data_IF_359163320606
#
_entry.id   IF_359163320606
#
_cell.length_a   1.000
_cell.length_b   1.000
_cell.length_c   1.000
_cell.angle_alpha   90.00
_cell.angle_beta   90.00
_cell.angle_gamma   90.00
#
_symmetry.space_group_name_H-M   'P 1'
#
loop_
_entity.id
_entity.type
_entity.pdbx_description
1 polymer ?
#
# COMPACT_ATOMS: atom_id res chain seq x y z
N UNK A 1 8.85 27.98 -2.00
CA UNK A 1 9.98 27.29 -0.77
C UNK A 1 9.05 28.28 0.15
N UNK A 2 9.23 27.43 1.67
CA UNK A 2 8.66 27.74 2.59
C UNK A 2 10.15 27.50 3.61
N UNK A 3 10.36 28.52 4.68
CA UNK A 3 11.26 28.44 5.51
C UNK A 3 11.04 28.06 6.55
N UNK A 4 11.08 27.35 7.72
CA UNK A 4 10.47 26.82 9.47
C UNK A 4 11.40 26.91 10.25
N UNK A 5 11.48 27.65 11.13
CA UNK A 5 12.01 27.42 12.14
C UNK A 5 12.59 26.03 12.98
N UNK A 6 13.15 24.93 13.22
CA UNK A 6 13.69 23.97 13.74
C UNK A 6 13.44 24.16 15.02
N UNK A 7 13.73 22.91 15.95
CA UNK A 7 13.23 22.42 17.29
C UNK A 7 13.95 23.29 18.15
N UNK A 8 15.49 22.99 17.68
CA UNK A 8 16.70 23.60 18.32
C UNK A 8 16.83 24.93 18.26
N UNK A 9 16.51 25.83 17.47
CA UNK A 9 16.27 27.23 17.35
C UNK A 9 15.16 27.57 18.63
N UNK A 10 14.33 27.03 18.35
CA UNK A 10 13.29 27.24 19.27
C UNK A 10 13.60 26.98 20.74
N UNK A 11 14.19 25.97 21.29
CA UNK A 11 15.10 25.56 22.27
C UNK A 11 15.97 26.44 22.71
N UNK A 12 16.82 26.89 21.67
CA UNK A 12 17.73 28.02 21.86
C UNK A 12 17.02 29.29 22.51
N UNK A 13 16.01 29.62 21.72
CA UNK A 13 14.90 30.97 22.22
C UNK A 13 15.24 30.81 23.74
N UNK A 14 14.03 29.53 23.56
CA UNK A 14 13.80 28.99 24.86
C UNK A 14 14.49 29.41 26.03
N UNK A 15 15.52 29.00 25.90
CA UNK A 15 17.15 28.69 27.08
C UNK A 15 17.29 30.03 27.27
N UNK A 16 17.34 30.82 26.17
CA UNK A 16 17.55 32.14 26.65
C UNK A 16 16.54 33.58 27.63
N UNK A 17 15.54 32.81 27.87
CA UNK A 17 14.05 32.86 28.93
C UNK A 17 15.05 33.10 30.11
N UNK A 18 15.34 31.95 30.62
CA UNK A 18 15.41 31.59 31.86
C UNK A 18 16.93 32.20 32.13
N UNK A 19 17.84 32.03 31.38
CA UNK A 19 19.18 32.90 31.02
C UNK A 19 19.44 34.24 31.45
N UNK A 20 18.32 34.70 30.73
CA UNK A 20 18.30 36.66 30.35
C UNK A 20 17.96 37.04 32.12
N UNK A 21 16.66 35.70 32.50
CA UNK A 21 16.31 36.44 34.30
C UNK A 21 17.53 35.85 35.21
N UNK A 22 17.91 34.70 35.28
CA UNK A 22 19.53 34.56 35.85
C UNK A 22 20.43 35.82 35.82
N UNK A 23 20.95 36.06 34.75
CA UNK A 23 21.96 37.54 34.57
C UNK A 23 21.14 38.67 35.28
N UNK A 24 19.98 38.86 34.74
CA UNK A 24 19.46 40.28 35.88
C UNK A 24 19.36 39.92 37.01
N UNK A 25 19.33 38.49 37.75
CA UNK A 25 19.45 38.91 39.52
C UNK A 25 20.94 39.06 39.56
N UNK A 26 21.64 37.92 39.07
CA UNK A 26 23.22 37.55 39.86
C UNK A 26 24.17 38.78 39.41
N UNK A 27 24.05 39.54 37.91
CA UNK A 27 24.85 40.25 37.30
C UNK A 27 24.38 41.10 36.27
N UNK A 28 24.01 42.26 36.62
CA UNK A 28 22.83 43.57 36.37
C UNK A 28 23.47 43.97 35.37
N UNK A 29 25.18 44.34 35.61
CA UNK A 29 25.73 44.86 34.78
C UNK A 29 25.68 44.14 32.97
N UNK A 30 25.58 42.65 33.31
CA UNK A 30 25.69 41.65 31.86
C UNK A 30 24.58 41.86 31.49
N UNK A 31 23.47 43.12 31.99
CA UNK A 31 22.18 42.57 30.60
C UNK A 31 21.87 43.11 29.66
N UNK A 32 22.46 44.20 28.69
CA UNK A 32 22.83 44.14 27.92
C UNK A 32 23.26 43.52 27.04
N UNK A 33 24.02 42.27 27.35
CA UNK A 33 24.56 41.14 26.70
C UNK A 33 23.60 40.11 25.80
N UNK A 34 22.61 40.32 26.67
CA UNK A 34 21.44 39.21 26.46
C UNK A 34 20.65 39.72 25.10
N UNK A 35 20.20 40.65 24.79
CA UNK A 35 19.76 41.30 23.96
C UNK A 35 20.79 41.11 22.44
N UNK A 36 22.15 41.85 23.00
CA UNK A 36 23.15 40.96 21.74
C UNK A 36 23.39 39.47 21.47
N UNK A 37 23.15 38.37 22.51
CA UNK A 37 23.67 37.79 21.99
C UNK A 37 22.33 36.71 21.68
N UNK A 38 21.13 37.26 21.38
CA UNK A 38 19.65 37.03 20.81
C UNK A 38 19.70 37.60 19.79
N UNK A 39 20.10 38.97 19.26
CA UNK A 39 20.69 39.53 18.25
C UNK A 39 21.47 38.45 17.05
N UNK A 40 22.78 38.17 18.14
CA UNK A 40 23.44 37.26 16.86
C UNK A 40 22.81 35.70 16.70
N UNK A 41 22.16 35.57 17.88
CA UNK A 41 21.76 33.97 17.22
C UNK A 41 20.17 34.53 16.55
N UNK A 42 19.78 35.56 16.34
CA UNK A 42 19.13 35.61 15.31
C UNK A 42 19.76 35.85 13.40
N UNK A 43 21.06 36.01 13.95
CA UNK A 43 21.72 36.85 12.66
C UNK A 43 22.70 35.17 12.29
N UNK A 44 22.93 34.50 13.04
CA UNK A 44 22.86 33.09 12.81
C UNK A 44 22.31 32.00 12.13
N UNK A 45 20.67 32.22 12.35
CA UNK A 45 19.32 31.77 12.07
C UNK A 45 19.34 31.91 10.46
N UNK A 46 19.28 33.13 10.02
CA UNK A 46 19.41 34.16 9.08
C UNK A 46 20.33 33.52 7.97
N UNK A 47 21.59 33.07 9.08
CA UNK A 47 22.73 32.87 8.02
C UNK A 47 22.24 31.46 7.58
N UNK A 48 22.13 30.42 8.18
CA UNK A 48 21.78 29.19 8.29
C UNK A 48 20.23 28.84 7.56
N UNK A 49 19.66 29.59 7.40
CA UNK A 49 18.49 29.45 6.09
C UNK A 49 18.92 30.33 4.97
N UNK A 50 20.07 31.51 4.73
CA UNK A 50 20.67 31.83 3.62
C UNK A 50 21.47 30.74 2.71
N UNK A 51 22.69 30.34 3.72
CA UNK A 51 23.39 29.25 3.02
C UNK A 51 22.57 27.70 2.92
N UNK A 52 21.51 27.84 3.79
CA UNK A 52 20.80 26.63 3.13
C UNK A 52 20.88 25.73 1.74
N UNK A 53 20.89 24.69 1.45
CA UNK A 53 20.98 24.24 0.51
C UNK A 53 19.64 24.49 -0.23
N UNK A 54 20.10 25.70 -1.37
CA UNK A 54 18.62 26.19 -2.42
C UNK A 54 18.41 24.67 -3.25
N UNK A 55 16.96 24.86 -2.79
CA UNK A 55 16.68 23.52 -3.79
C UNK A 55 16.33 23.57 -5.26
N UNK A 56 17.38 24.37 -5.89
CA UNK A 56 16.89 24.61 -7.61
C UNK A 56 17.84 23.33 -7.82
N UNK A 57 16.88 22.82 -8.84
CA UNK A 57 17.47 21.20 -9.24
C UNK A 57 17.07 20.07 -8.03
N UNK A 58 16.32 20.18 -7.06
CA UNK A 58 15.82 18.93 -6.79
C UNK A 58 14.66 18.36 -7.53
N UNK A 59 15.26 16.99 -7.89
CA UNK A 59 14.75 16.14 -8.89
C UNK A 59 14.09 14.81 -7.60
N UNK A 60 12.60 14.51 -7.69
CA UNK A 60 12.10 13.73 -6.96
C UNK A 60 11.65 12.85 -8.26
N UNK A 61 12.18 11.06 -8.05
CA UNK A 61 11.75 10.40 -8.81
C UNK A 61 10.67 9.44 -8.20
N UNK A 62 9.47 9.19 -8.38
CA UNK A 62 8.93 8.15 -7.94
C UNK A 62 8.29 7.48 -8.56
N UNK A 63 8.89 6.21 -8.87
CA UNK A 63 7.45 4.96 -9.20
C UNK A 63 6.04 4.43 -8.86
N UNK A 64 5.36 4.91 -9.19
CA UNK A 64 4.04 5.00 -9.06
C UNK A 64 3.35 3.65 -9.20
N UNK A 65 2.70 2.71 -8.80
CA UNK A 65 2.49 1.93 -9.79
C UNK A 65 0.66 1.95 -9.95
N UNK A 66 0.26 1.55 -11.53
CA UNK A 66 -0.79 2.10 -11.68
C UNK A 66 -1.99 1.25 -10.68
N UNK A 67 -2.03 0.06 -10.05
CA UNK A 67 -2.82 -0.35 -9.21
C UNK A 67 -2.47 -1.05 -8.09
N UNK A 68 -3.14 -0.84 -6.78
CA UNK A 68 -3.05 -1.62 -5.49
C UNK A 68 -3.82 -2.33 -4.81
N UNK A 69 -3.67 -3.32 -4.47
CA UNK A 69 -4.63 -4.47 -3.49
C UNK A 69 -5.26 -3.69 -1.82
N UNK A 70 -6.81 -3.44 -1.93
CA UNK A 70 -6.74 -2.74 -0.28
C UNK A 70 -6.47 -3.70 0.99
N UNK A 71 -6.00 -3.20 1.59
CA UNK A 71 -5.03 -3.96 2.76
C UNK A 71 -3.39 -4.48 2.73
N UNK A 72 -3.06 -4.33 1.48
CA UNK A 72 -1.62 -4.41 1.26
C UNK A 72 -0.90 -2.82 1.11
N UNK A 73 0.46 -3.21 1.96
CA UNK A 73 1.16 -2.32 1.75
C UNK A 73 1.85 -1.98 0.12
N UNK A 74 2.01 -0.88 -0.41
CA UNK A 74 2.82 -0.01 -0.95
C UNK A 74 3.74 0.36 -0.98
N UNK A 75 4.69 -0.48 -1.35
CA UNK A 75 6.28 0.14 -1.35
C UNK A 75 6.34 0.85 -2.29
N UNK A 76 6.66 1.91 -2.00
CA UNK A 76 6.85 3.45 -2.84
C UNK A 76 9.01 3.44 -3.27
N UNK A 77 9.25 3.01 -3.91
CA UNK A 77 10.67 3.61 -4.03
C UNK A 77 10.88 4.54 -4.54
N UNK A 78 11.68 5.37 -4.01
CA UNK A 78 11.61 6.47 -4.02
C UNK A 78 12.92 7.44 -4.29
N UNK A 79 13.24 7.83 -5.12
CA UNK A 79 15.43 8.58 -5.45
C UNK A 79 15.18 9.97 -5.34
N UNK A 80 15.94 10.68 -4.55
CA UNK A 80 15.72 12.25 -4.45
C UNK A 80 17.15 12.10 -4.51
N UNK A 81 17.42 13.29 -5.94
CA UNK A 81 18.77 13.58 -6.64
C UNK A 81 18.80 15.65 -6.07
N UNK A 82 19.77 16.11 -5.64
CA UNK A 82 20.05 17.70 -4.88
C UNK A 82 21.05 17.81 -6.50
N UNK A 83 21.00 18.51 -7.31
CA UNK A 83 21.69 18.65 -7.64
C UNK A 83 23.38 20.08 -7.13
N UNK A 84 23.05 20.30 -6.37
CA UNK A 84 23.55 21.36 -5.84
C UNK A 84 24.08 20.78 -4.08
N UNK A 85 24.36 21.39 -3.32
CA UNK A 85 25.12 20.96 -1.83
C UNK A 85 23.65 19.92 -1.59
N UNK A 86 24.21 18.73 -0.66
CA UNK A 86 23.71 17.55 -0.56
C UNK A 86 23.70 18.28 1.17
N UNK A 87 22.16 17.76 1.55
CA UNK A 87 21.77 18.20 3.12
C UNK A 87 22.03 17.08 3.74
N UNK A 88 22.26 17.11 5.11
CA UNK A 88 22.77 15.75 5.60
C UNK A 88 21.45 14.91 6.44
N UNK A 89 20.11 16.24 6.48
CA UNK A 89 18.60 14.88 6.63
C UNK A 89 17.81 15.55 5.63
N UNK A 90 17.09 14.59 5.28
CA UNK A 90 15.85 14.80 4.38
C UNK A 90 14.47 14.18 5.14
N UNK A 91 13.83 15.08 4.91
CA UNK A 91 12.42 14.67 5.51
C UNK A 91 11.36 14.32 4.35
N UNK A 92 10.22 13.16 3.81
CA UNK A 92 9.88 13.04 2.96
C UNK A 92 8.53 12.46 3.11
N UNK A 93 7.43 13.71 2.92
CA UNK A 93 5.93 13.49 3.18
C UNK A 93 5.91 13.50 1.61
N UNK A 94 4.06 12.59 1.68
CA UNK A 94 3.15 12.95 0.64
C UNK A 94 2.03 13.27 0.81
N UNK A 95 1.23 14.26 0.48
CA UNK A 95 -0.12 14.84 0.47
C UNK A 95 -0.74 13.42 -0.43
N UNK A 96 -1.05 12.58 0.26
CA UNK A 96 -2.20 11.36 0.62
C UNK A 96 -3.30 11.28 0.58
N UNK A 97 -4.14 11.27 -0.12
CA UNK A 97 -6.27 11.25 0.44
C UNK A 97 -6.37 10.22 1.13
N UNK A 98 -7.71 10.25 1.70
CA UNK A 98 -8.20 9.70 2.94
C UNK A 98 -8.14 7.96 2.58
N UNK A 99 -8.26 7.81 1.27
CA UNK A 99 -7.70 6.37 0.72
C UNK A 99 -6.47 5.63 1.13
N UNK A 100 -5.17 6.42 1.03
CA UNK A 100 -3.81 6.22 1.48
C UNK A 100 -3.17 6.74 2.42
N UNK A 101 -4.21 7.21 3.58
CA UNK A 101 -3.56 8.27 4.54
C UNK A 101 -3.40 7.41 5.87
N UNK A 102 -3.08 6.05 6.17
CA UNK A 102 -2.25 5.61 6.68
C UNK A 102 -0.81 5.07 6.68
N UNK A 103 0.13 5.76 5.62
CA UNK A 103 0.91 5.54 5.46
C UNK A 103 2.26 5.90 6.76
N UNK A 104 2.76 5.30 7.24
CA UNK A 104 4.09 5.32 7.85
C UNK A 104 4.98 5.67 7.35
N UNK A 105 5.44 7.01 7.88
CA UNK A 105 6.96 7.26 7.27
C UNK A 105 7.83 7.33 8.23
N UNK A 106 8.81 7.12 7.80
CA UNK A 106 10.80 7.10 8.35
C UNK A 106 11.40 8.81 8.49
N UNK A 107 11.49 9.34 9.76
CA UNK A 107 11.39 10.35 10.04
C UNK A 107 13.07 10.57 9.62
N UNK A 108 14.04 9.84 9.14
CA UNK A 108 14.86 10.18 9.11
C UNK A 108 16.15 9.32 8.03
N UNK A 109 15.82 9.99 6.38
CA UNK A 109 16.70 9.16 5.34
C UNK A 109 17.98 8.92 5.87
N UNK A 110 18.70 7.56 5.58
CA UNK A 110 20.35 7.63 5.35
C UNK A 110 20.61 8.28 3.92
N UNK A 111 21.88 8.86 3.85
CA UNK A 111 22.58 9.18 2.70
C UNK A 111 22.85 8.04 2.11
N UNK A 112 22.84 7.76 0.82
CA UNK A 112 23.64 6.96 -0.33
C UNK A 112 24.50 7.56 -1.04
N UNK A 113 25.81 7.09 -1.06
CA UNK A 113 26.73 7.44 -1.46
C UNK A 113 27.06 8.62 -3.06
N UNK A 114 26.02 7.56 -3.74
CA UNK A 114 25.96 7.40 -5.31
C UNK A 114 24.87 7.88 -6.18
N UNK A 115 23.92 8.13 -5.20
CA UNK A 115 22.62 7.95 -5.93
C UNK A 115 21.58 9.05 -5.09
N UNK A 116 21.82 9.67 -4.41
CA UNK A 116 21.43 10.90 -3.40
C UNK A 116 20.66 10.03 -1.91
N UNK A 117 19.28 10.64 -2.03
CA UNK A 117 18.58 10.00 -0.82
C UNK A 117 17.43 9.08 -1.95
N UNK A 118 17.53 7.73 -1.40
CA UNK A 118 16.74 6.76 -1.87
C UNK A 118 16.24 5.52 -0.63
N UNK A 119 14.99 5.44 -0.61
CA UNK A 119 14.25 4.71 0.23
C UNK A 119 12.85 4.18 -0.18
N UNK A 120 12.22 3.88 0.72
CA UNK A 120 11.05 2.94 -0.15
C UNK A 120 10.19 3.36 1.19
N UNK A 121 8.86 3.91 0.72
CA UNK A 121 7.72 5.27 1.45
C UNK A 121 7.09 3.48 1.55
N UNK A 122 6.09 3.53 2.38
CA UNK A 122 5.38 2.34 2.62
C UNK A 122 3.84 2.83 2.35
N UNK A 123 3.02 2.76 1.82
CA UNK A 123 1.62 3.59 1.68
C UNK A 123 0.49 2.56 2.03
N UNK A 124 0.08 2.14 2.66
CA UNK A 124 -1.52 1.35 3.05
C UNK A 124 -2.78 2.47 2.53
N UNK A 125 -3.04 1.32 1.59
CA UNK A 125 -4.62 1.35 1.22
C UNK A 125 -5.72 0.89 2.07
N UNK A 126 -6.30 1.47 2.82
CA UNK A 126 -7.82 1.72 4.05
C UNK A 126 -8.98 1.28 3.16
N UNK A 127 -9.57 1.63 1.67
CA UNK A 127 -10.70 1.36 1.36
C UNK A 127 -10.00 1.35 -0.47
N UNK A 128 -11.58 0.81 -0.89
CA UNK A 128 -11.32 0.59 -2.32
C UNK A 128 -11.70 2.36 -3.01
N UNK A 129 -11.47 2.54 -4.21
CA UNK A 129 -11.13 4.02 -5.02
C UNK A 129 -10.34 4.39 -5.19
N UNK A 130 -10.34 5.53 -6.29
CA UNK A 130 -9.11 6.21 -6.43
C UNK A 130 -8.48 6.67 -5.19
N UNK A 131 -7.48 6.33 -5.43
CA UNK A 131 -6.17 7.09 -4.30
C UNK A 131 -5.47 8.22 -5.33
N UNK A 132 -5.59 9.20 -4.75
CA UNK A 132 -4.62 10.13 -5.08
C UNK A 132 -3.79 10.81 -4.29
N UNK A 133 -2.37 11.22 -5.17
CA UNK A 133 -1.61 11.74 -4.87
C UNK A 133 -0.91 13.37 -5.17
N UNK A 134 -1.48 14.18 -4.25
CA UNK A 134 -1.38 15.40 -4.69
C UNK A 134 -0.01 15.63 -5.04
N UNK A 135 1.17 15.96 -4.08
CA UNK A 135 2.15 16.58 -3.63
C UNK A 135 3.23 15.88 -2.66
N UNK A 136 4.44 15.79 -3.22
CA UNK A 136 5.72 15.34 -2.75
C UNK A 136 6.00 16.51 -1.61
N UNK A 137 6.30 16.50 -0.50
CA UNK A 137 6.88 17.22 0.62
C UNK A 137 8.06 17.11 1.21
N UNK A 138 9.09 17.99 0.72
CA UNK A 138 10.16 17.46 0.63
C UNK A 138 10.53 18.36 1.69
N UNK A 139 11.52 18.10 3.25
CA UNK A 139 12.15 18.99 3.79
C UNK A 139 13.31 18.91 4.18
N UNK A 140 14.25 19.75 4.75
CA UNK A 140 15.48 19.73 4.90
C UNK A 140 16.05 20.58 5.80
N UNK A 141 16.96 19.99 6.38
CA UNK A 141 17.82 20.93 7.90
C UNK A 141 19.20 22.03 6.89
N UNK A 142 19.35 22.87 7.20
CA UNK A 142 20.27 23.79 7.23
C UNK A 142 21.79 23.28 7.58
N UNK A 143 22.81 24.04 7.40
CA UNK A 143 24.15 22.94 7.93
C UNK A 143 24.07 22.96 9.81
N UNK A 144 23.78 24.35 10.03
CA UNK A 144 23.33 24.53 11.81
C UNK A 144 22.36 23.50 12.30
N UNK A 145 21.36 23.32 11.60
CA UNK A 145 20.59 22.70 11.90
C UNK A 145 19.59 23.23 12.61
N UNK A 146 19.31 24.86 12.24
CA UNK A 146 18.30 25.78 13.33
C UNK A 146 17.40 26.27 12.20
N UNK A 147 17.23 25.84 10.73
CA UNK A 147 16.55 26.27 10.10
C UNK A 147 15.84 24.85 9.21
N UNK A 148 15.03 24.90 9.09
CA UNK A 148 14.19 23.60 7.89
C UNK A 148 13.81 24.77 6.54
N UNK A 149 14.20 24.18 5.43
CA UNK A 149 13.69 24.36 4.36
C UNK A 149 12.61 23.23 3.49
N UNK A 150 11.15 23.99 3.25
CA UNK A 150 10.61 23.16 2.38
C UNK A 150 10.08 23.35 1.36
N UNK A 151 10.52 22.53 0.22
CA UNK A 151 9.71 22.42 -1.03
C UNK A 151 8.32 21.45 -1.35
N UNK A 152 7.69 21.54 -2.14
CA UNK A 152 6.15 21.19 -2.40
C UNK A 152 7.00 20.88 -4.21
N UNK A 153 6.82 19.56 -4.04
CA UNK A 153 7.08 18.95 -5.86
C UNK A 153 5.73 18.66 -5.87
N UNK A 154 4.78 19.04 -6.95
CA UNK A 154 3.44 18.55 -7.77
C UNK A 154 3.71 17.32 -7.58
N UNK A 155 2.95 16.10 -7.89
CA UNK A 155 3.05 15.02 -8.45
C UNK A 155 1.46 14.50 -9.20
N UNK A 156 0.49 15.09 -9.06
CA UNK A 156 -0.70 14.96 -9.20
C UNK A 156 -1.05 13.52 -10.05
N UNK A 157 -0.48 12.18 -9.33
CA UNK A 157 -0.67 11.25 -9.55
C UNK A 157 -1.81 10.71 -9.09
N UNK A 158 -2.40 9.18 -9.58
CA UNK A 158 -3.44 8.58 -9.24
C UNK A 158 -3.16 7.38 -9.37
N UNK A 159 -3.97 6.47 -8.03
CA UNK A 159 -3.31 5.53 -7.82
C UNK A 159 -5.16 4.58 -7.42
N UNK A 160 -5.00 3.58 -8.23
CA UNK A 160 -6.55 2.87 -8.70
C UNK A 160 -6.38 1.59 -7.63
N UNK A 161 -7.46 1.50 -6.36
CA UNK A 161 -7.60 0.99 -5.29
C UNK A 161 -8.22 -0.23 -5.71
N UNK A 162 -8.00 -0.91 -5.84
CA UNK A 162 -8.95 -2.61 -6.27
C UNK A 162 -8.91 -3.48 -5.30
N UNK A 163 -9.47 -4.50 -5.11
CA UNK A 163 -9.50 -5.97 -4.35
C UNK A 163 -8.17 -6.40 -4.89
N UNK A 164 -8.22 -7.19 -3.52
CA UNK A 164 -6.42 -7.91 -3.66
C UNK A 164 -6.56 -9.03 -3.74
N UNK A 165 -6.41 -9.12 -5.30
CA UNK A 165 -6.91 -10.25 -6.01
C UNK A 165 -5.29 -11.09 -6.01
N UNK A 166 -4.41 -10.60 -5.96
CA UNK A 166 -2.74 -11.10 -6.11
C UNK A 166 -2.90 -12.59 -4.71
N UNK A 167 -3.75 -12.35 -3.22
CA UNK A 167 -3.81 -13.41 -2.64
C UNK A 167 -4.16 -14.61 -3.10
N UNK A 168 -5.95 -14.52 -3.44
CA UNK A 168 -6.67 -15.31 -4.70
C UNK A 168 -5.92 -16.05 -5.37
N UNK A 169 -4.77 -15.03 -6.53
CA UNK A 169 -4.11 -16.01 -7.79
C UNK A 169 -3.30 -16.89 -6.98
N UNK A 170 -2.51 -16.99 -5.92
CA UNK A 170 -1.70 -17.53 -5.48
C UNK A 170 -2.14 -18.56 -5.27
N UNK A 171 -3.32 -18.75 -3.81
CA UNK A 171 -4.15 -19.79 -3.62
C UNK A 171 -4.84 -20.41 -4.32
N UNK A 172 -5.88 -19.78 -5.50
CA UNK A 172 -6.16 -20.68 -6.93
C UNK A 172 -4.83 -21.17 -7.37
N UNK A 173 -3.43 -20.44 -7.76
CA UNK A 173 -2.24 -21.44 -8.30
C UNK A 173 -2.20 -22.42 -7.22
N UNK A 174 -1.85 -22.96 -6.32
CA UNK A 174 -2.00 -23.93 -5.15
C UNK A 174 -3.32 -24.82 -5.66
N UNK A 175 -4.79 -24.47 -5.76
CA UNK A 175 -5.36 -25.07 -5.32
C UNK A 175 -5.46 -26.14 -7.18
N UNK A 176 -5.43 -24.73 -8.52
CA UNK A 176 -5.06 -25.85 -9.75
C UNK A 176 -3.74 -26.26 -10.17
N UNK A 177 -2.49 -26.61 -9.58
CA UNK A 177 -2.07 -27.15 -9.09
C UNK A 177 -1.75 -28.66 -8.99
N UNK A 178 -2.69 -29.05 -7.83
CA UNK A 178 -2.62 -30.14 -6.95
C UNK A 178 -3.47 -31.16 -8.24
N UNK A 179 -4.47 -30.65 -9.15
CA UNK A 179 -5.39 -30.88 -10.11
C UNK A 179 -4.09 -31.03 -11.33
N UNK A 180 -2.88 -30.61 -11.89
CA UNK A 180 -2.04 -30.43 -12.70
C UNK A 180 -0.88 -31.31 -12.60
N UNK A 181 -0.97 -31.91 -10.99
CA UNK A 181 0.05 -33.45 -10.66
C UNK A 181 -0.33 -34.33 -11.11
N UNK A 182 -1.35 -34.80 -11.80
CA UNK A 182 -2.03 -35.77 -11.87
C UNK A 182 -1.38 -36.29 -13.61
N UNK A 183 -1.31 -35.08 -14.30
CA UNK A 183 -0.78 -34.76 -15.74
C UNK A 183 -2.31 -34.53 -16.49
N UNK A 184 -2.33 -34.30 -17.79
CA UNK A 184 -3.20 -33.81 -18.83
C UNK A 184 -3.94 -35.52 -19.03
N UNK A 185 -4.54 -36.31 -17.86
CA UNK A 185 -5.45 -37.44 -18.33
C UNK A 185 -7.15 -37.35 -17.73
N UNK A 186 -7.50 -36.77 -18.69
CA UNK A 186 -8.71 -36.85 -18.39
C UNK A 186 -9.34 -37.81 -17.66
N UNK A 187 -9.39 -37.73 -16.41
CA UNK A 187 -10.13 -38.75 -15.08
C UNK A 187 -11.71 -38.81 -15.33
N UNK A 188 -12.29 -39.46 -16.25
CA UNK A 188 -13.35 -39.60 -16.09
C UNK A 188 -14.27 -40.32 -15.00
N UNK A 189 -14.24 -39.42 -14.01
CA UNK A 189 -15.30 -40.04 -12.53
C UNK A 189 -16.65 -40.33 -13.23
N UNK A 190 -16.62 -41.61 -14.01
CA UNK A 190 -17.44 -42.13 -14.22
C UNK A 190 -18.10 -42.35 -13.02
N UNK A 191 -19.78 -43.28 -12.43
CA UNK A 191 -20.92 -43.25 -11.88
C UNK A 191 -20.34 -42.46 -10.41
N UNK A 192 -19.46 -41.45 -10.18
CA UNK A 192 -20.13 -40.64 -9.29
C UNK A 192 -20.85 -39.09 -9.56
N UNK A 193 -21.71 -38.91 -9.61
CA UNK A 193 -22.52 -38.54 -9.95
C UNK A 193 -24.22 -38.38 -10.79
N UNK A 194 -24.97 -37.43 -11.23
CA UNK A 194 -26.60 -37.20 -11.43
C UNK A 194 -26.31 -36.81 -12.55
N UNK A 195 -25.31 -36.01 -13.62
CA UNK A 195 -25.57 -36.13 -14.75
C UNK A 195 -25.74 -37.14 -15.67
N UNK A 196 -26.85 -37.36 -16.45
CA UNK A 196 -26.54 -38.29 -17.91
C UNK A 196 -25.42 -38.53 -18.57
N UNK A 197 -24.54 -39.27 -18.64
CA UNK A 197 -23.58 -39.48 -19.83
C UNK A 197 -23.77 -40.27 -20.89
N UNK A 198 -24.14 -41.35 -21.00
CA UNK A 198 -24.32 -42.28 -21.91
C UNK A 198 -25.10 -42.97 -21.57
N UNK A 199 -25.34 -44.30 -22.22
CA UNK A 199 -26.53 -45.40 -22.22
C UNK A 199 -25.62 -46.52 -22.72
N UNK A 200 -25.33 -47.56 -21.57
CA UNK A 200 -23.96 -48.51 -21.97
C UNK A 200 -24.80 -50.21 -22.00
N UNK A 201 -24.48 -51.02 -22.90
CA UNK A 201 -24.87 -52.12 -22.39
C UNK A 201 -24.64 -52.53 -21.06
N UNK A 202 -25.62 -53.49 -20.55
CA UNK A 202 -25.99 -53.29 -18.87
C UNK A 202 -24.83 -54.90 -18.13
N UNK A 203 -23.47 -54.67 -17.52
CA UNK A 203 -23.17 -55.41 -17.00
C UNK A 203 -24.01 -55.89 -15.06
N UNK A 204 -23.74 -57.44 -15.17
CA UNK A 204 -24.45 -57.49 -14.20
C UNK A 204 -23.63 -57.32 -12.79
N UNK A 205 -22.64 -56.53 -12.89
CA UNK A 205 -21.72 -56.24 -11.75
C UNK A 205 -22.51 -54.78 -11.12
N UNK A 206 -23.47 -54.09 -11.95
CA UNK A 206 -24.15 -53.02 -11.65
C UNK A 206 -25.26 -52.86 -11.14
N UNK A 207 -25.44 -52.19 -10.65
CA UNK A 207 -26.86 -51.97 -9.71
C UNK A 207 -28.11 -52.06 -11.25
N UNK A 208 -28.59 -53.14 -10.62
CA UNK A 208 -30.03 -53.01 -11.65
C UNK A 208 -31.16 -51.67 -11.53
N UNK A 209 -30.43 -50.77 -10.57
CA UNK A 209 -32.22 -49.40 -10.46
C UNK A 209 -31.52 -48.60 -11.87
N UNK A 210 -30.18 -48.90 -12.31
CA UNK A 210 -29.63 -48.17 -13.40
C UNK A 210 -30.18 -48.33 -14.92
N UNK A 211 -31.07 -49.78 -14.62
CA UNK A 211 -31.45 -50.00 -15.98
C UNK A 211 -32.09 -49.32 -16.82
N UNK A 212 -32.05 -48.84 -18.01
CA UNK A 212 -33.22 -48.06 -18.98
C UNK A 212 -33.91 -48.92 -19.36
N UNK A 213 -35.21 -49.64 -18.82
CA UNK A 213 -36.08 -50.22 -19.53
C UNK A 213 -37.16 -50.44 -20.90
N UNK A 214 -36.79 -48.43 -20.99
CA UNK A 214 -37.55 -48.08 -21.87
C UNK A 214 -36.42 -47.87 -23.55
N UNK A 215 -35.56 -48.37 -22.88
CA UNK A 215 -34.13 -48.48 -24.18
C UNK A 215 -34.17 -49.68 -24.68
N UNK A 216 -33.69 -50.36 -23.46
CA UNK A 216 -33.87 -52.54 -23.45
C UNK A 216 -35.36 -52.72 -24.62
N UNK A 217 -36.69 -52.20 -24.17
CA UNK A 217 -37.35 -52.98 -24.97
C UNK A 217 -37.15 -52.39 -26.73
N UNK A 218 -36.72 -51.80 -26.76
CA UNK A 218 -36.79 -51.57 -27.76
C UNK A 218 -35.35 -52.38 -29.27
N UNK A 219 -34.71 -52.58 -28.56
CA UNK A 219 -33.25 -53.15 -28.62
C UNK A 219 -32.85 -54.32 -28.86
N UNK A 220 -33.64 -55.24 -27.70
CA UNK A 220 -33.91 -56.14 -27.21
C UNK A 220 -32.51 -56.98 -26.89
N UNK A 221 -31.86 -55.50 -25.86
CA UNK A 221 -30.75 -55.64 -24.96
C UNK A 221 -30.64 -55.09 -24.14
N UNK A 222 -30.16 -55.50 -22.78
CA UNK A 222 -30.24 -54.57 -21.36
C UNK A 222 -29.14 -53.87 -21.73
N UNK A 223 -30.25 -51.99 -21.48
CA UNK A 223 -29.19 -51.13 -21.05
C UNK A 223 -28.98 -50.17 -19.79
N UNK A 224 -28.04 -49.77 -19.42
CA UNK A 224 -27.69 -48.53 -18.34
C UNK A 224 -27.30 -47.63 -18.36
N UNK A 225 -28.13 -46.73 -17.62
CA UNK A 225 -27.94 -45.23 -17.63
C UNK A 225 -26.39 -45.22 -16.92
N UNK A 226 -25.08 -44.37 -18.12
CA UNK A 226 -24.18 -44.02 -17.18
C UNK A 226 -24.02 -42.76 -16.82
N UNK A 227 -23.46 -42.06 -15.46
CA UNK A 227 -24.11 -40.98 -14.89
C UNK A 227 -22.37 -40.75 -14.58
N UNK A 228 -21.88 -38.99 -14.90
CA UNK A 228 -20.80 -38.78 -14.50
C UNK A 228 -20.90 -37.51 -13.45
N UNK A 229 -19.82 -36.92 -12.52
CA UNK A 229 -19.68 -35.93 -11.81
C UNK A 229 -20.54 -34.95 -12.68
N UNK A 230 -21.21 -33.97 -12.17
CA UNK A 230 -21.81 -32.63 -12.69
C UNK A 230 -20.66 -31.93 -12.76
N UNK A 231 -19.96 -31.80 -14.35
CA UNK A 231 -19.25 -30.41 -14.83
C UNK A 231 -19.83 -29.10 -15.13
N UNK A 232 -19.01 -28.08 -14.68
CA UNK A 232 -19.40 -26.37 -15.66
C UNK A 232 -20.81 -26.44 -15.16
N UNK A 233 -20.55 -26.56 -13.90
CA UNK A 233 -21.80 -25.51 -12.97
C UNK A 233 -21.43 -24.08 -13.02
N UNK A 234 -22.77 -23.29 -13.11
CA UNK A 234 -22.95 -22.02 -13.58
C UNK A 234 -23.16 -21.44 -12.30
N UNK A 235 -22.26 -21.29 -11.44
CA UNK A 235 -21.91 -20.13 -9.99
C UNK A 235 -22.23 -19.22 -10.80
N UNK A 236 -23.33 -18.55 -9.46
CA UNK A 236 -23.65 -16.89 -9.75
C UNK A 236 -23.45 -16.48 -8.37
N UNK A 237 -22.25 -15.20 -7.99
CA UNK A 237 -22.04 -15.00 -6.76
C UNK A 237 -23.29 -13.87 -7.26
N UNK A 238 -23.17 -13.38 -5.46
CA UNK A 238 -24.43 -12.03 -5.65
C UNK A 238 -24.08 -11.48 -4.40
N UNK A 239 -23.11 -10.34 -4.62
CA UNK A 239 -22.80 -9.39 -3.45
C UNK A 239 -24.01 -8.19 -3.03
N UNK A 240 -24.12 -8.03 -1.47
CA UNK A 240 -24.92 -6.88 -1.11
C UNK A 240 -23.77 -6.35 -1.14
N UNK A 241 -24.43 -5.02 -1.42
CA UNK A 241 -23.55 -3.78 -1.41
C UNK A 241 -24.24 -2.31 -0.92
N UNK A 242 -25.26 -2.60 -0.37
CA UNK A 242 -25.28 -1.73 1.38
C UNK A 242 -24.79 -1.19 2.47
N UNK A 243 -25.67 -0.42 2.64
CA UNK A 243 -24.61 0.29 4.01
C UNK A 243 -23.89 -0.72 4.70
N UNK A 244 -24.49 -1.81 5.54
CA UNK A 244 -24.02 -2.61 6.04
C UNK A 244 -22.70 -3.41 5.91
N UNK A 245 -22.65 -3.28 4.50
CA UNK A 245 -21.40 -4.12 3.89
C UNK A 245 -20.20 -3.09 3.73
N UNK A 246 -20.50 -1.48 4.21
CA UNK A 246 -19.56 -0.62 4.35
C UNK A 246 -18.75 -0.67 5.78
N UNK A 247 -19.19 -1.34 6.54
CA UNK A 247 -18.78 -1.63 8.23
C UNK A 247 -17.65 -2.62 7.19
N UNK A 248 -16.32 -2.20 8.55
CA UNK A 248 -14.87 -2.26 8.68
C UNK A 248 -15.21 -3.47 9.84
N UNK A 249 -14.33 -4.72 8.80
CA UNK A 249 -14.35 -5.86 9.52
C UNK A 249 -12.71 -6.37 9.03
N UNK A 250 -12.10 -6.09 11.03
CA UNK A 250 -10.78 -6.28 10.59
C UNK A 250 -9.79 -5.45 9.63
N UNK A 251 -10.64 -3.91 9.60
CA UNK A 251 -9.38 -3.57 9.03
C UNK A 251 -9.93 -2.81 7.69
N UNK A 252 -10.42 -4.10 7.11
CA UNK A 252 -11.45 -3.96 5.68
C UNK A 252 -12.52 -3.47 5.61
N UNK A 253 -13.46 -3.22 4.45
CA UNK A 253 -15.13 -3.24 4.57
C UNK A 253 -15.44 -4.35 4.28
N UNK A 254 -16.14 -4.84 4.72
CA UNK A 254 -17.22 -6.19 4.99
C UNK A 254 -17.27 -7.03 3.40
N UNK A 255 -17.95 -5.99 2.50
CA UNK A 255 -17.48 -6.05 1.61
C UNK A 255 -16.41 -6.84 0.44
N UNK A 256 -15.52 -6.04 1.02
CA UNK A 256 -14.12 -6.53 0.38
C UNK A 256 -13.65 -7.85 0.48
N UNK A 257 -13.75 -8.43 2.26
CA UNK A 257 -13.96 -9.52 2.70
C UNK A 257 -14.87 -10.61 2.13
N UNK A 258 -15.63 -9.99 1.94
CA UNK A 258 -17.11 -11.04 0.75
C UNK A 258 -16.03 -11.05 -0.47
N UNK A 259 -15.73 -10.65 -1.46
CA UNK A 259 -15.52 -10.23 -2.39
C UNK A 259 -13.80 -11.66 -2.22
N UNK A 260 -13.21 -11.18 -1.44
CA UNK A 260 -12.15 -11.95 -1.00
C UNK A 260 -12.60 -13.53 -0.97
N UNK A 261 -12.98 -14.35 -0.48
CA UNK A 261 -13.78 -14.95 0.61
C UNK A 261 -14.41 -15.77 -0.56
N UNK A 262 -15.25 -15.06 -1.80
CA UNK A 262 -16.15 -15.47 -2.64
C UNK A 262 -15.19 -15.92 -3.91
N UNK A 263 -13.99 -15.48 -3.99
CA UNK A 263 -12.95 -15.61 -4.98
C UNK A 263 -12.11 -16.47 -4.80
#
# INVERSE_FOLDING_TARGET
MTITPAPRLLVLLGLGLPAAIGVGLYAPQAWPWVPVAMLALFVVAVLDGLFAPVGQGLKLDLRLPKSVGVGRDLPLPFVLRFHSRTPNRVELRLGLNRVLAASTYDRLLPRDADRGFSGVLNVHARTRGRGDISAAWVRWTGWLGLVYVQKKVPLDAQVSVTPDLKGVEQDASNLFSIDNIYGVRVQNQLHTGSEYHALREYDSSQDHRRIDWRSSARHMKLYSREYQAERNHHIVLVYDTGRLMGEPLAGLKRLDRAIYAGL
#
